data_IF_340337471588
#
_entry.id   IF_340337471588
#
_cell.length_a   1.000
_cell.length_b   1.000
_cell.length_c   1.000
_cell.angle_alpha   90.00
_cell.angle_beta   90.00
_cell.angle_gamma   90.00
#
_symmetry.space_group_name_H-M   'P 1'
#
loop_
_entity.id
_entity.type
_entity.pdbx_description
1 polymer ?
#
# COMPACT_ATOMS: atom_id res chain seq x y z
N UNK A 1 39.97 7.31 -47.71
CA UNK A 1 38.68 7.02 -47.03
C UNK A 1 39.59 6.99 -45.33
N UNK A 2 40.74 6.37 -45.62
CA UNK A 2 41.13 5.97 -44.04
C UNK A 2 41.79 7.70 -43.65
N UNK A 3 42.49 8.57 -44.74
CA UNK A 3 42.53 9.49 -44.75
C UNK A 3 42.02 10.73 -43.94
N UNK A 4 40.48 10.75 -44.59
CA UNK A 4 39.49 11.61 -44.28
C UNK A 4 39.10 11.10 -42.59
N UNK A 5 38.97 10.11 -42.05
CA UNK A 5 38.88 9.42 -40.63
C UNK A 5 40.12 10.03 -39.51
N UNK A 6 41.09 10.06 -40.39
CA UNK A 6 42.57 10.29 -39.29
C UNK A 6 42.28 12.50 -39.24
N UNK A 7 41.66 12.96 -40.06
CA UNK A 7 41.89 14.33 -40.69
C UNK A 7 40.32 14.59 -39.51
N UNK A 8 39.42 14.05 -39.65
CA UNK A 8 38.15 14.40 -38.55
C UNK A 8 38.75 13.82 -37.58
N UNK A 9 39.26 13.05 -36.91
CA UNK A 9 39.58 12.66 -35.36
C UNK A 9 40.36 13.51 -34.71
N UNK A 10 41.22 14.25 -35.52
CA UNK A 10 42.21 14.99 -35.15
C UNK A 10 42.03 16.98 -34.76
N UNK A 11 40.90 16.83 -35.40
CA UNK A 11 40.41 19.01 -35.31
C UNK A 11 39.89 18.52 -34.70
N UNK A 12 40.15 19.53 -33.43
CA UNK A 12 39.74 19.99 -31.93
C UNK A 12 38.23 20.38 -32.01
N UNK A 13 37.43 21.38 -33.42
CA UNK A 13 35.99 21.10 -33.44
C UNK A 13 34.99 19.94 -33.16
N UNK A 14 35.78 19.15 -34.17
CA UNK A 14 34.99 18.26 -33.94
C UNK A 14 34.89 16.59 -32.97
N UNK A 15 36.43 16.97 -31.70
CA UNK A 15 36.53 16.39 -30.59
C UNK A 15 35.58 17.26 -30.04
N UNK A 16 35.73 18.39 -29.75
CA UNK A 16 34.74 19.60 -28.95
C UNK A 16 33.31 19.14 -28.94
N UNK A 17 32.39 19.09 -30.36
CA UNK A 17 31.13 18.80 -30.74
C UNK A 17 30.60 17.01 -30.10
N UNK A 18 31.67 16.20 -30.27
CA UNK A 18 31.53 14.63 -29.49
C UNK A 18 31.78 14.86 -28.32
N UNK A 19 31.99 15.87 -27.36
CA UNK A 19 32.39 15.77 -25.93
C UNK A 19 31.14 16.18 -25.28
N UNK A 20 30.64 17.37 -25.93
CA UNK A 20 29.27 17.94 -25.34
C UNK A 20 28.23 16.98 -25.72
N UNK A 21 27.93 15.91 -27.09
CA UNK A 21 27.07 14.92 -27.61
C UNK A 21 27.24 14.60 -26.51
N UNK A 22 28.08 13.63 -25.98
CA UNK A 22 28.54 12.64 -25.00
C UNK A 22 28.09 13.06 -23.22
N UNK A 23 28.54 14.43 -23.06
CA UNK A 23 27.68 15.31 -21.91
C UNK A 23 26.11 15.39 -21.87
N UNK A 24 25.37 15.58 -23.08
CA UNK A 24 24.05 15.65 -23.28
C UNK A 24 23.60 13.93 -23.00
N UNK A 25 24.44 13.47 -23.91
CA UNK A 25 23.84 11.50 -23.84
C UNK A 25 23.88 11.26 -22.14
N UNK A 26 24.90 11.73 -21.65
CA UNK A 26 24.76 10.98 -20.10
C UNK A 26 24.02 11.98 -19.15
N UNK A 27 23.55 12.93 -19.45
CA UNK A 27 22.09 13.76 -18.58
C UNK A 27 21.06 13.53 -19.21
N UNK A 28 20.47 13.13 -20.47
CA UNK A 28 19.75 12.58 -20.77
C UNK A 28 19.53 11.32 -19.77
N UNK A 29 20.42 10.44 -19.95
CA UNK A 29 20.40 8.93 -19.56
C UNK A 29 20.21 8.99 -17.97
N UNK A 30 20.60 10.08 -17.26
CA UNK A 30 20.24 10.43 -15.42
C UNK A 30 18.93 10.83 -15.36
N UNK A 31 18.40 11.63 -16.41
CA UNK A 31 16.92 12.08 -16.62
C UNK A 31 15.94 11.33 -16.52
N UNK A 32 16.31 9.86 -17.90
CA UNK A 32 15.09 8.73 -17.62
C UNK A 32 15.49 8.01 -16.58
N UNK A 33 16.72 7.80 -15.87
CA UNK A 33 16.67 7.07 -14.94
C UNK A 33 15.45 7.40 -13.45
N UNK A 34 16.14 8.96 -13.37
CA UNK A 34 14.82 8.91 -12.54
C UNK A 34 13.58 8.86 -13.02
N UNK A 35 13.51 9.22 -14.02
CA UNK A 35 11.83 9.23 -14.53
C UNK A 35 11.18 7.59 -14.58
N UNK A 36 12.75 6.73 -14.83
CA UNK A 36 11.67 5.43 -14.77
C UNK A 36 11.88 5.01 -13.12
N UNK A 37 12.34 5.40 -12.58
CA UNK A 37 12.08 5.02 -10.73
C UNK A 37 10.98 5.72 -10.23
N UNK A 38 10.72 6.80 -10.64
CA UNK A 38 9.34 7.43 -10.31
C UNK A 38 8.18 6.71 -10.83
N UNK A 39 8.17 6.24 -12.41
CA UNK A 39 6.92 5.37 -12.49
C UNK A 39 7.23 4.60 -12.04
N UNK A 40 8.11 3.50 -11.75
CA UNK A 40 7.80 2.16 -10.94
C UNK A 40 7.62 2.38 -9.31
N UNK A 41 7.63 3.46 -8.85
CA UNK A 41 7.37 3.84 -7.82
C UNK A 41 5.89 4.14 -7.80
N UNK A 42 5.10 4.96 -8.69
CA UNK A 42 3.88 5.36 -8.94
C UNK A 42 3.03 4.11 -9.27
N UNK A 43 3.20 3.24 -10.29
CA UNK A 43 2.78 2.10 -10.28
C UNK A 43 2.44 0.93 -9.09
N UNK A 44 3.92 0.85 -8.69
CA UNK A 44 3.96 0.16 -7.15
C UNK A 44 2.40 0.91 -6.42
N UNK A 45 2.52 2.25 -6.24
CA UNK A 45 1.21 2.40 -5.04
C UNK A 45 0.22 2.30 -6.38
N UNK A 46 -0.01 2.76 -7.51
CA UNK A 46 -2.08 2.21 -7.93
C UNK A 46 -1.78 0.70 -7.82
N UNK A 47 -1.01 -0.45 -7.84
CA UNK A 47 -1.08 -1.62 -7.61
C UNK A 47 -1.47 -1.67 -6.41
N UNK A 48 -0.76 -1.18 -5.48
CA UNK A 48 -1.23 -1.55 -3.80
C UNK A 48 -3.13 -1.07 -3.59
N UNK A 49 -3.25 0.45 -4.44
CA UNK A 49 -4.78 0.58 -4.19
C UNK A 49 -5.61 0.09 -4.98
N UNK A 50 -5.05 -0.35 -6.25
CA UNK A 50 -6.06 -1.56 -6.55
C UNK A 50 -6.60 -2.78 -5.97
N UNK A 51 -5.53 -3.52 -5.83
CA UNK A 51 -5.37 -4.19 -4.23
C UNK A 51 -6.16 -4.32 -3.50
N UNK A 52 -6.32 -3.06 -2.75
CA UNK A 52 -7.10 -2.67 -1.27
C UNK A 52 -8.66 -2.58 -2.30
N UNK A 53 -8.91 -1.88 -2.73
CA UNK A 53 -10.26 -1.43 -3.31
C UNK A 53 -10.96 -2.73 -3.86
N UNK A 54 -10.39 -3.83 -4.73
CA UNK A 54 -10.85 -5.31 -4.57
C UNK A 54 -11.02 -6.01 -3.65
N UNK A 55 -9.99 -5.71 -2.11
CA UNK A 55 -10.33 -6.87 -1.48
C UNK A 55 -10.85 -6.15 0.05
N UNK A 56 -11.38 -5.04 -0.16
CA UNK A 56 -11.93 -3.83 1.45
C UNK A 56 -13.40 -4.20 1.47
N UNK A 57 -14.40 -4.80 0.45
CA UNK A 57 -15.55 -4.79 0.63
C UNK A 57 -15.61 -6.62 1.46
N UNK A 58 -14.69 -7.17 0.66
CA UNK A 58 -14.37 -8.89 0.91
C UNK A 58 -14.12 -8.54 2.55
N UNK A 59 -13.01 -7.92 3.22
CA UNK A 59 -12.25 -7.40 4.41
C UNK A 59 -13.29 -6.85 5.58
N UNK A 60 -14.27 -5.95 5.00
CA UNK A 60 -15.33 -5.38 5.77
C UNK A 60 -16.35 -6.15 5.97
N UNK A 61 -16.99 -7.08 5.11
CA UNK A 61 -17.63 -8.17 5.16
C UNK A 61 -17.20 -9.41 6.13
N UNK A 62 -16.28 -9.30 6.46
CA UNK A 62 -15.38 -10.90 7.10
C UNK A 62 -15.35 -10.18 8.39
N UNK A 63 -15.10 -8.99 8.63
CA UNK A 63 -15.47 -8.28 9.89
C UNK A 63 -16.57 -7.74 10.53
N UNK A 64 -17.58 -7.47 9.67
CA UNK A 64 -19.01 -7.60 9.75
C UNK A 64 -19.26 -8.72 10.71
N UNK A 65 -19.22 -10.07 9.69
CA UNK A 65 -19.69 -11.20 10.21
C UNK A 65 -19.16 -11.82 11.75
N UNK A 66 -17.44 -11.42 12.06
CA UNK A 66 -16.99 -11.26 13.19
C UNK A 66 -17.78 -10.78 14.29
N UNK A 67 -17.83 -9.82 14.04
CA UNK A 67 -18.41 -8.56 14.78
C UNK A 67 -19.75 -8.79 14.85
N UNK A 68 -20.58 -9.83 14.08
CA UNK A 68 -22.04 -10.00 14.69
C UNK A 68 -21.95 -11.35 15.22
N UNK A 69 -20.96 -12.94 14.96
CA UNK A 69 -20.51 -14.19 16.21
C UNK A 69 -20.73 -12.78 17.48
N UNK A 70 -19.48 -12.06 17.77
CA UNK A 70 -19.07 -11.49 19.07
C UNK A 70 -20.72 -10.77 19.47
N UNK A 71 -21.25 -10.07 18.59
CA UNK A 71 -22.59 -9.38 19.37
C UNK A 71 -23.66 -10.30 19.93
N UNK A 72 -24.08 -11.09 18.49
CA UNK A 72 -25.20 -12.39 18.91
C UNK A 72 -24.64 -13.23 20.32
N UNK A 73 -23.65 -14.25 19.78
CA UNK A 73 -23.22 -15.28 20.72
C UNK A 73 -22.68 -14.91 21.95
N UNK A 74 -22.31 -13.41 22.60
CA UNK A 74 -21.46 -13.57 23.55
C UNK A 74 -20.20 -14.13 23.94
N UNK A 75 -19.81 -14.70 22.85
CA UNK A 75 -18.66 -15.51 23.36
C UNK A 75 -17.65 -15.23 22.58
N UNK A 76 -16.70 -14.83 22.78
CA UNK A 76 -14.58 -14.77 22.16
C UNK A 76 -14.19 -15.49 22.38
N UNK A 77 -14.37 -16.83 21.68
CA UNK A 77 -13.13 -17.80 21.63
C UNK A 77 -11.84 -17.88 20.99
N UNK A 78 -11.07 -18.53 21.59
CA UNK A 78 -9.53 -18.27 20.77
C UNK A 78 -9.36 -18.34 19.31
N UNK A 79 -10.38 -19.33 19.01
CA UNK A 79 -10.22 -19.11 17.24
C UNK A 79 -11.34 -18.02 16.64
N UNK A 80 -12.16 -17.43 17.47
CA UNK A 80 -12.55 -16.32 16.95
C UNK A 80 -11.62 -14.78 17.24
N UNK A 81 -11.29 -14.86 18.15
CA UNK A 81 -9.69 -14.10 18.52
C UNK A 81 -8.87 -14.19 17.31
N UNK A 82 -8.19 -15.20 17.14
CA UNK A 82 -6.90 -15.46 16.42
C UNK A 82 -7.85 -15.17 14.55
N UNK A 83 -9.46 -15.70 13.97
CA UNK A 83 -9.71 -15.06 13.00
C UNK A 83 -9.64 -13.34 12.92
N UNK A 84 -10.11 -12.65 14.15
CA UNK A 84 -9.98 -11.44 14.42
C UNK A 84 -8.77 -10.78 13.90
N UNK A 85 -7.34 -11.58 14.99
CA UNK A 85 -6.14 -10.44 14.78
C UNK A 85 -5.58 -10.96 13.09
N UNK A 86 -6.00 -12.16 12.85
CA UNK A 86 -5.71 -12.25 11.01
C UNK A 86 -6.16 -11.46 10.05
N UNK A 87 -7.77 -11.66 10.59
CA UNK A 87 -8.57 -10.29 9.41
C UNK A 87 -7.82 -8.69 9.69
N UNK A 88 -7.66 -8.44 10.54
CA UNK A 88 -6.82 -6.94 11.39
C UNK A 88 -5.63 -6.89 10.47
N UNK A 89 -4.38 -8.18 10.49
CA UNK A 89 -3.38 -8.37 10.34
C UNK A 89 -3.60 -8.10 8.55
N UNK A 90 -4.68 -8.43 7.70
CA UNK A 90 -4.73 -8.29 6.26
C UNK A 90 -5.13 -7.08 6.22
N UNK A 91 -5.75 -6.23 7.10
CA UNK A 91 -6.09 -4.26 7.07
C UNK A 91 -4.15 -4.07 7.38
N UNK A 92 -3.51 -4.29 8.02
CA UNK A 92 -2.83 -3.88 8.23
C UNK A 92 -1.44 -4.11 7.40
N UNK A 93 -1.27 -5.10 5.98
CA UNK A 93 -0.85 -5.41 5.17
C UNK A 93 -0.73 -3.95 4.01
N UNK A 94 -1.91 -3.20 3.68
CA UNK A 94 -2.01 -1.94 3.05
C UNK A 94 -2.13 -1.06 3.80
N UNK A 95 -0.66 -0.81 4.73
CA UNK A 95 -0.51 0.34 5.70
C UNK A 95 -0.05 1.47 5.19
N UNK A 96 0.69 1.34 3.45
CA UNK A 96 1.00 2.12 2.79
C UNK A 96 0.19 3.34 2.36
N UNK A 97 -1.65 2.58 2.75
CA UNK A 97 -2.69 3.13 1.76
C UNK A 97 -3.62 3.94 3.11
N UNK A 98 -3.68 3.18 4.00
CA UNK A 98 -4.23 3.47 5.32
C UNK A 98 -3.62 4.52 5.75
N UNK A 99 -5.10 5.11 6.75
CA UNK A 99 -4.53 6.64 6.94
C UNK A 99 -3.93 6.44 8.37
N UNK A 100 -2.76 7.17 9.14
CA UNK A 100 -2.40 7.44 10.52
C UNK A 100 -3.50 6.97 11.49
N UNK A 101 -5.08 7.25 11.17
CA UNK A 101 -5.87 6.94 12.05
C UNK A 101 -6.05 5.42 12.23
N UNK A 102 -6.47 4.85 10.88
CA UNK A 102 -6.70 3.57 11.08
C UNK A 102 -5.52 2.74 11.22
N UNK A 103 -4.38 3.13 11.42
CA UNK A 103 -2.56 2.83 11.72
C UNK A 103 -3.19 2.45 13.64
N UNK A 104 -3.74 3.74 14.75
CA UNK A 104 -3.86 3.88 15.42
C UNK A 104 -5.18 2.62 15.64
N UNK A 105 -6.47 2.56 15.52
CA UNK A 105 -7.34 1.44 15.60
C UNK A 105 -6.73 -0.02 15.39
N UNK A 106 -5.72 0.00 14.32
CA UNK A 106 -4.95 -1.55 14.25
C UNK A 106 -4.48 -2.11 15.41
N UNK A 107 -3.44 -1.13 15.57
CA UNK A 107 -2.66 -1.00 16.87
C UNK A 107 -3.89 -1.38 18.54
N UNK A 108 -4.52 -0.49 18.46
CA UNK A 108 -5.42 -0.66 19.77
C UNK A 108 -6.64 -2.04 19.45
N UNK A 109 -6.78 -2.33 18.79
CA UNK A 109 -7.34 -4.00 18.21
C UNK A 109 -6.78 -4.92 18.71
N UNK A 110 -5.19 -4.98 18.38
CA UNK A 110 -4.28 -5.98 18.33
C UNK A 110 -3.67 -5.75 19.59
N UNK A 111 -3.74 -4.74 20.45
CA UNK A 111 -3.57 -4.64 21.82
C UNK A 111 -4.40 -5.69 22.60
N UNK A 112 -5.62 -4.69 22.29
CA UNK A 112 -6.88 -5.44 23.17
C UNK A 112 -6.99 -7.06 23.40
N UNK A 113 -6.77 -7.60 21.72
CA UNK A 113 -6.59 -8.77 21.35
C UNK A 113 -6.02 -9.87 21.98
N UNK A 114 -4.65 -9.43 22.28
CA UNK A 114 -3.57 -9.65 23.12
C UNK A 114 -3.69 -10.17 24.43
N UNK A 115 -5.14 -9.34 25.08
CA UNK A 115 -5.45 -9.20 26.72
C UNK A 115 -6.31 -10.73 27.05
N UNK A 116 -5.65 -11.01 28.26
CA UNK A 116 -6.66 -12.21 28.67
C UNK A 116 -8.28 -12.19 28.31
N UNK A 117 -9.01 -13.22 27.79
CA UNK A 117 -10.14 -13.12 26.94
C UNK A 117 -10.98 -12.46 27.97
N UNK A 118 -10.93 -12.76 29.40
CA UNK A 118 -12.22 -12.50 30.71
C UNK A 118 -11.66 -11.14 30.60
N UNK A 119 -10.37 -10.27 30.38
CA UNK A 119 -10.07 -8.96 30.46
C UNK A 119 -10.92 -7.81 29.13
N UNK A 120 -11.51 -8.76 27.92
CA UNK A 120 -11.57 -8.20 26.47
C UNK A 120 -12.94 -7.84 26.82
N UNK A 121 -13.39 -6.38 26.71
CA UNK A 121 -14.24 -5.84 26.37
C UNK A 121 -14.78 -5.25 25.28
N UNK A 122 -16.15 -6.89 25.49
CA UNK A 122 -16.65 -6.54 23.75
C UNK A 122 -17.26 -5.96 23.34
N UNK A 123 -18.00 -4.93 24.12
CA UNK A 123 -18.34 -3.31 23.33
C UNK A 123 -17.37 -2.59 22.99
N UNK A 124 -16.31 -2.77 23.22
CA UNK A 124 -15.10 -1.38 22.80
C UNK A 124 -14.32 -2.19 21.58
N UNK A 125 -14.48 -3.52 21.61
CA UNK A 125 -13.73 -4.36 20.81
C UNK A 125 -14.93 -4.26 19.42
N UNK A 126 -16.29 -4.03 19.41
CA UNK A 126 -17.21 -4.56 18.87
C UNK A 126 -17.16 -2.68 17.95
N UNK A 127 -16.72 -1.89 19.08
CA UNK A 127 -16.78 -0.18 18.70
C UNK A 127 -15.49 0.17 17.76
N UNK A 128 -14.40 -0.69 18.03
CA UNK A 128 -13.30 -0.38 16.86
C UNK A 128 -13.24 -0.91 16.01
N UNK A 129 -14.15 -2.39 16.12
CA UNK A 129 -14.62 -3.33 14.62
C UNK A 129 -15.41 -2.28 13.40
N UNK A 130 -16.49 -1.65 14.43
CA UNK A 130 -17.51 -0.85 13.51
C UNK A 130 -16.92 0.04 12.52
N UNK A 131 -15.59 1.00 13.12
CA UNK A 131 -15.00 1.92 12.74
C UNK A 131 -14.93 1.26 10.98
N UNK A 132 -13.80 0.31 11.37
CA UNK A 132 -13.22 -0.31 9.71
C UNK A 132 -14.53 -0.76 8.90
N UNK A 133 -15.51 -1.47 9.51
CA UNK A 133 -16.61 -1.56 8.06
C UNK A 133 -17.70 -0.66 8.44
N UNK A 134 -17.75 0.74 8.81
CA UNK A 134 -18.28 2.00 8.18
C UNK A 134 -17.33 2.86 7.69
N UNK A 135 -15.99 2.53 7.31
CA UNK A 135 -14.61 3.13 6.38
C UNK A 135 -14.52 2.30 5.19
N UNK A 136 -14.70 1.10 4.93
CA UNK A 136 -14.42 0.66 4.59
C UNK A 136 -15.41 -0.26 3.37
N UNK A 137 -16.81 -0.60 4.01
CA UNK A 137 -17.86 -1.73 3.87
C UNK A 137 -19.27 -0.63 3.16
N UNK A 138 -18.88 0.63 2.91
CA UNK A 138 -20.34 1.60 2.73
C UNK A 138 -20.05 2.11 1.18
N UNK A 139 -19.26 1.62 0.01
CA UNK A 139 -19.65 1.69 -1.16
C UNK A 139 -20.66 1.09 -1.52
N UNK A 140 -21.48 0.80 -1.24
CA UNK A 140 -22.56 -0.34 -1.59
C UNK A 140 -23.63 1.13 -2.26
N UNK A 141 -23.79 2.52 -2.42
CA UNK A 141 -23.86 3.10 -2.95
C UNK A 141 -22.96 3.68 -4.26
N UNK A 142 -23.61 3.78 -5.64
CA UNK A 142 -24.05 4.35 -6.72
C UNK A 142 -22.74 4.99 -7.11
N UNK A 143 -21.57 4.21 -8.42
CA UNK A 143 -21.89 4.74 -9.49
C UNK A 143 -22.20 3.65 -10.37
N UNK A 144 -23.46 4.57 -10.76
CA UNK A 144 -24.18 4.16 -12.13
C UNK A 144 -23.18 5.29 -13.14
#
# INVERSE_FOLDING_TARGET
>A
MKHIIVEIATNSIWIGIASICSIIGLIISIILLCLAANLKKKIKWYAEIKRFNTDRNYLADRLSALKDLIAKNKILDDKLISDLSGEIHNYSSFINITTLKDRIYIRRIEKHLKKEKKMINKQHLCNQIAYFISRYGNDREEFF
#
